data_IF_361469530225
#
_entry.id   IF_361469530225
#
_cell.length_a   1.000
_cell.length_b   1.000
_cell.length_c   1.000
_cell.angle_alpha   90.00
_cell.angle_beta   90.00
_cell.angle_gamma   90.00
#
_symmetry.space_group_name_H-M   'P 1'
#
loop_
_entity.id
_entity.type
_entity.pdbx_description
1 polymer ?
#
# COMPACT_ATOMS: atom_id res chain seq x y z
N UNK A 1 -8.45 -20.20 18.00
CA UNK A 1 -7.54 -20.03 16.54
C UNK A 1 -7.81 -18.98 16.30
N UNK A 2 -9.18 -18.50 15.39
CA UNK A 2 -9.60 -17.25 15.35
C UNK A 2 -8.81 -16.01 16.24
N UNK A 3 -8.87 -16.52 17.52
CA UNK A 3 -9.03 -15.20 18.42
C UNK A 3 -7.62 -14.59 18.54
N UNK A 4 -6.56 -15.92 18.00
CA UNK A 4 -4.99 -15.79 18.69
C UNK A 4 -4.64 -14.99 17.12
N UNK A 5 -5.37 -15.80 15.81
CA UNK A 5 -4.80 -15.05 14.85
C UNK A 5 -5.11 -13.29 14.53
N UNK A 6 -6.49 -13.12 15.24
CA UNK A 6 -6.67 -11.57 15.09
C UNK A 6 -5.54 -10.97 15.90
N UNK A 7 -5.28 -11.47 17.26
CA UNK A 7 -4.28 -10.65 18.24
C UNK A 7 -3.14 -11.16 17.38
N UNK A 8 -2.74 -11.78 16.47
CA UNK A 8 -1.31 -11.96 16.02
C UNK A 8 -1.70 -9.96 14.93
N UNK A 9 -2.59 -10.18 13.93
CA UNK A 9 -2.40 -9.55 12.70
C UNK A 9 -2.57 -8.18 13.80
N UNK A 10 -3.26 -8.22 15.07
CA UNK A 10 -3.55 -6.51 15.64
C UNK A 10 -2.19 -6.19 16.37
N UNK A 11 -1.15 -7.42 17.06
CA UNK A 11 0.14 -6.91 17.28
C UNK A 11 0.70 -6.57 16.19
N UNK A 12 0.80 -7.32 15.14
CA UNK A 12 1.56 -7.08 14.08
C UNK A 12 1.34 -5.82 13.34
N UNK A 13 0.19 -5.16 12.95
CA UNK A 13 0.01 -4.21 12.32
C UNK A 13 -0.06 -2.86 13.34
N UNK A 14 -0.48 -3.46 14.48
CA UNK A 14 -0.49 -2.45 15.50
C UNK A 14 0.91 -1.67 15.79
N UNK A 15 1.95 -2.95 16.21
CA UNK A 15 3.18 -2.06 16.71
C UNK A 15 4.20 -1.88 15.26
N UNK A 16 3.89 -2.16 13.75
CA UNK A 16 4.40 -1.56 12.78
C UNK A 16 4.05 -0.23 12.59
N UNK A 17 2.83 0.38 12.83
CA UNK A 17 2.47 1.82 13.21
C UNK A 17 3.15 2.43 14.10
N UNK A 18 3.36 1.67 15.33
CA UNK A 18 4.09 2.54 16.19
C UNK A 18 5.66 2.77 15.80
N UNK A 19 6.01 1.96 14.74
CA UNK A 19 7.73 2.33 14.57
C UNK A 19 7.22 3.43 13.49
N UNK A 20 6.74 3.27 11.95
CA UNK A 20 6.55 4.43 11.24
C UNK A 20 6.28 5.43 11.16
N UNK A 21 4.74 5.79 12.26
CA UNK A 21 4.20 7.07 12.29
C UNK A 21 5.21 8.09 12.74
N UNK A 22 6.38 7.87 14.01
CA UNK A 22 7.50 8.79 13.64
C UNK A 22 8.29 8.86 13.01
N UNK A 23 8.92 8.19 11.98
CA UNK A 23 9.14 8.23 11.08
C UNK A 23 8.64 9.03 9.70
N UNK A 24 7.19 8.97 9.53
CA UNK A 24 6.32 9.95 8.60
C UNK A 24 6.31 10.82 9.02
N UNK A 25 6.15 11.17 10.01
CA UNK A 25 5.52 12.24 10.53
C UNK A 25 7.44 13.15 10.16
N UNK A 26 7.89 12.82 10.79
CA UNK A 26 9.58 13.46 10.45
C UNK A 26 9.58 13.97 9.09
N UNK A 27 9.51 13.31 8.19
CA UNK A 27 9.79 13.55 6.81
C UNK A 27 8.77 14.36 6.46
N UNK A 28 7.29 14.31 6.71
CA UNK A 28 6.38 15.51 6.38
C UNK A 28 6.55 16.95 7.30
N UNK A 29 7.18 16.94 8.36
CA UNK A 29 7.89 17.81 8.84
C UNK A 29 9.05 18.59 7.97
N UNK A 30 9.91 17.89 7.65
CA UNK A 30 10.89 18.22 6.25
C UNK A 30 10.95 18.52 5.46
N UNK A 31 9.22 18.19 4.81
CA UNK A 31 8.12 18.26 3.84
C UNK A 31 7.86 20.02 3.76
N UNK A 32 7.03 20.05 5.42
CA UNK A 32 5.86 20.94 5.77
C UNK A 32 7.19 22.54 6.25
N UNK A 33 8.42 22.38 5.90
CA UNK A 33 9.38 23.51 6.16
C UNK A 33 9.33 24.37 4.78
N UNK A 34 8.43 24.29 3.94
CA UNK A 34 8.51 25.09 2.85
C UNK A 34 7.22 25.71 2.37
N UNK A 35 5.99 25.27 3.05
CA UNK A 35 4.94 26.53 3.52
C UNK A 35 4.20 25.13 3.28
N UNK A 36 2.70 25.70 4.30
CA UNK A 36 1.69 24.87 4.61
C UNK A 36 1.24 23.68 4.98
N UNK A 37 0.98 23.66 6.45
CA UNK A 37 0.53 22.09 6.76
C UNK A 37 -0.49 21.50 6.67
N UNK A 38 -0.93 20.30 6.16
CA UNK A 38 -1.74 19.64 5.69
C UNK A 38 -2.30 18.24 6.09
N UNK A 39 -2.80 18.39 7.26
CA UNK A 39 -3.06 17.68 8.06
C UNK A 39 -4.21 16.47 7.73
N UNK A 40 -4.84 16.56 6.84
CA UNK A 40 -5.87 15.99 6.25
C UNK A 40 -4.47 15.12 5.23
N UNK A 41 -3.88 15.33 4.69
CA UNK A 41 -2.68 14.66 3.63
C UNK A 41 -2.08 13.89 4.21
N UNK A 42 -1.24 14.17 6.09
CA UNK A 42 -0.66 13.67 6.69
C UNK A 42 -1.80 12.36 7.45
N UNK A 43 -2.82 12.66 7.87
CA UNK A 43 -3.73 11.31 8.21
C UNK A 43 -4.06 10.29 7.23
N UNK A 44 -3.94 10.92 5.93
CA UNK A 44 -3.94 9.58 4.92
C UNK A 44 -2.57 9.40 4.48
N UNK A 45 -1.74 9.57 4.74
CA UNK A 45 -0.34 8.91 4.24
C UNK A 45 -0.44 8.18 5.87
N UNK A 46 -0.42 8.49 7.23
CA UNK A 46 -0.74 7.13 8.10
C UNK A 46 -1.52 6.53 8.22
N UNK A 47 -2.65 6.21 7.42
CA UNK A 47 -3.76 5.73 7.01
C UNK A 47 -3.30 4.59 6.40
N UNK A 48 -2.82 5.30 4.95
CA UNK A 48 -1.81 4.47 3.80
C UNK A 48 -1.22 3.20 4.42
N UNK A 49 0.00 4.29 5.56
CA UNK A 49 1.48 3.46 6.21
C UNK A 49 0.81 1.70 7.12
N UNK A 50 -0.91 2.30 7.76
CA UNK A 50 -1.65 1.71 8.21
C UNK A 50 -1.88 0.46 7.42
N UNK A 51 -2.52 0.81 6.56
CA UNK A 51 -2.90 -0.54 5.27
C UNK A 51 -1.89 -1.34 4.94
N UNK A 52 -0.38 -0.47 4.47
CA UNK A 52 0.31 -1.35 4.19
C UNK A 52 0.91 -2.40 5.37
N UNK A 53 1.02 -1.67 6.39
CA UNK A 53 1.09 -2.87 7.67
C UNK A 53 0.03 -3.79 7.90
N UNK A 54 -0.81 -3.39 7.94
CA UNK A 54 -2.23 -4.62 7.92
C UNK A 54 -1.75 -5.85 6.53
N UNK A 55 -1.60 -5.13 5.63
CA UNK A 55 -1.15 -6.10 4.34
C UNK A 55 -0.30 -7.34 4.63
N UNK A 56 1.52 -6.99 4.80
CA UNK A 56 2.31 -6.95 5.08
C UNK A 56 2.04 -8.72 6.30
N UNK A 57 1.32 -8.15 7.16
CA UNK A 57 0.71 -9.10 8.29
C UNK A 57 0.41 -9.80 7.75
N UNK A 58 -0.89 -9.67 6.97
CA UNK A 58 -2.13 -10.73 6.46
C UNK A 58 -1.02 -11.91 5.36
N UNK A 59 -0.62 -11.51 4.41
CA UNK A 59 0.24 -11.91 3.89
C UNK A 59 1.47 -12.75 4.08
N UNK A 60 1.85 -12.48 5.31
CA UNK A 60 2.82 -13.13 6.24
C UNK A 60 3.86 -13.36 5.34
N UNK A 61 4.72 -11.85 5.13
CA UNK A 61 5.94 -12.00 4.51
C UNK A 61 7.02 -12.28 5.66
N UNK A 62 7.94 -13.51 5.34
CA UNK A 62 9.02 -13.43 6.38
C UNK A 62 10.17 -12.29 6.71
N UNK A 63 10.44 -12.12 7.89
CA UNK A 63 11.62 -11.07 8.50
C UNK A 63 12.80 -11.47 7.48
N UNK A 64 13.30 -10.43 7.10
CA UNK A 64 14.62 -10.21 6.29
C UNK A 64 15.79 -11.42 6.77
N UNK A 65 16.01 -11.46 8.44
CA UNK A 65 16.76 -12.26 9.15
C UNK A 65 16.34 -13.70 9.48
N UNK A 66 15.38 -14.26 8.70
CA UNK A 66 14.48 -15.30 8.82
C UNK A 66 14.47 -15.91 7.37
N UNK A 67 14.81 -15.69 6.64
CA UNK A 67 14.75 -16.10 5.17
C UNK A 67 15.46 -17.60 4.87
N UNK A 68 13.93 -18.12 4.95
CA UNK A 68 14.75 -19.77 4.60
C UNK A 68 14.12 -20.09 3.36
N UNK A 69 14.94 -19.74 1.97
CA UNK A 69 14.93 -20.65 1.11
C UNK A 69 14.13 -21.62 0.86
N UNK A 70 12.69 -21.74 0.19
CA UNK A 70 11.94 -23.12 -0.09
C UNK A 70 10.98 -22.96 -0.91
N UNK A 71 11.25 -22.96 -2.08
CA UNK A 71 10.67 -22.93 -3.34
C UNK A 71 9.85 -23.75 -3.54
N UNK A 72 8.26 -23.48 -3.42
CA UNK A 72 7.08 -24.13 -3.60
C UNK A 72 6.86 -23.03 -4.14
N UNK A 73 6.15 -23.18 -5.38
CA UNK A 73 5.17 -22.46 -6.33
C UNK A 73 4.45 -22.92 -7.07
N UNK A 74 3.29 -22.83 -6.78
CA UNK A 74 2.02 -22.54 -7.34
C UNK A 74 1.96 -21.74 -8.88
N UNK A 75 2.45 -22.44 -10.11
CA UNK A 75 2.12 -21.77 -11.42
C UNK A 75 1.00 -21.75 -12.24
N UNK A 76 -0.21 -22.33 -11.49
CA UNK A 76 -0.72 -23.19 -12.58
C UNK A 76 -2.26 -22.04 -12.41
N UNK A 77 -2.68 -21.22 -12.94
CA UNK A 77 -3.38 -20.21 -12.60
C UNK A 77 -5.07 -20.69 -12.97
N UNK A 78 -5.84 -20.26 -11.55
CA UNK A 78 -7.01 -20.61 -11.79
C UNK A 78 -8.01 -21.70 -11.14
N UNK A 79 -6.94 -22.80 -11.09
CA UNK A 79 -6.90 -24.19 -11.58
C UNK A 79 -8.38 -24.58 -10.03
N UNK A 80 -7.96 -23.73 -8.90
CA UNK A 80 -8.95 -24.37 -7.82
C UNK A 80 -9.76 -23.04 -7.42
N UNK A 81 -10.18 -22.28 -8.90
CA UNK A 81 -11.28 -21.11 -8.78
C UNK A 81 -12.47 -21.78 -7.93
N UNK A 82 -13.10 -22.53 -8.59
CA UNK A 82 -14.62 -22.80 -8.05
C UNK A 82 -14.43 -23.52 -6.60
N UNK A 83 -13.11 -24.32 -6.19
CA UNK A 83 -12.89 -24.99 -5.07
C UNK A 83 -12.45 -24.05 -3.54
N UNK A 84 -11.94 -22.84 -4.19
CA UNK A 84 -11.05 -22.33 -3.20
C UNK A 84 -11.21 -20.66 -3.29
N UNK A 85 -12.87 -20.24 -3.71
CA UNK A 85 -13.31 -18.91 -4.32
C UNK A 85 -13.34 -17.97 -3.04
N UNK A 86 -12.91 -18.55 -2.07
CA UNK A 86 -13.08 -17.15 -0.34
C UNK A 86 -12.27 -16.76 -0.60
N UNK A 87 -10.87 -17.73 -1.30
CA UNK A 87 -9.32 -17.22 -0.90
C UNK A 87 -9.35 -16.09 -1.95
N UNK A 88 -9.52 -16.54 -2.93
CA UNK A 88 -9.38 -15.30 -3.86
C UNK A 88 -9.85 -14.24 -3.83
N UNK A 89 -11.01 -14.09 -3.20
CA UNK A 89 -11.86 -13.08 -2.82
C UNK A 89 -11.18 -12.28 -1.36
N UNK A 90 -10.40 -13.10 -0.63
CA UNK A 90 -9.79 -12.48 0.19
C UNK A 90 -8.32 -11.42 -0.24
N UNK A 91 -7.41 -12.24 -0.62
CA UNK A 91 -6.26 -11.36 -1.42
C UNK A 91 -6.89 -10.11 -2.62
N UNK A 92 -8.38 -10.26 -3.37
CA UNK A 92 -8.46 -9.29 -4.04
C UNK A 92 -9.27 -8.20 -2.96
N UNK A 93 -10.05 -8.02 -2.19
CA UNK A 93 -10.37 -7.49 -1.06
C UNK A 93 -9.28 -6.55 -0.49
N UNK A 94 -8.22 -7.17 -0.36
CA UNK A 94 -7.02 -6.76 0.22
C UNK A 94 -6.41 -5.73 -0.12
N UNK A 95 -6.39 -5.67 -1.55
CA UNK A 95 -5.89 -5.18 -2.22
C UNK A 95 -6.60 -3.33 -2.74
N UNK A 96 -8.55 -3.38 -2.47
CA UNK A 96 -9.21 -2.46 -2.70
C UNK A 96 -8.75 -1.37 -2.27
N UNK A 97 -8.41 -1.31 -0.76
CA UNK A 97 -8.27 0.29 -0.29
C UNK A 97 -7.07 0.51 -0.48
N UNK A 98 -6.18 -0.35 -0.92
CA UNK A 98 -4.84 0.28 -1.17
C UNK A 98 -4.99 0.95 -3.21
N UNK A 99 -5.17 0.31 -3.89
CA UNK A 99 -5.95 0.63 -5.36
C UNK A 99 -6.89 2.23 -5.21
N UNK A 100 -7.46 1.83 -4.02
CA UNK A 100 -8.01 3.28 -3.78
C UNK A 100 -7.10 4.79 -3.41
N UNK A 101 -6.33 4.25 -2.25
CA UNK A 101 -5.86 5.44 -1.67
C UNK A 101 -4.42 6.09 -2.13
N UNK A 102 -3.68 5.28 -3.06
CA UNK A 102 -2.82 5.26 -4.01
C UNK A 102 -3.28 6.83 -5.15
N UNK A 103 -4.17 6.75 -5.46
CA UNK A 103 -4.24 7.88 -6.76
C UNK A 103 -4.65 9.01 -5.78
N UNK A 104 -5.19 8.83 -4.56
CA UNK A 104 -6.23 10.06 -3.84
C UNK A 104 -5.20 10.60 -3.15
N UNK A 105 -4.31 9.91 -3.00
CA UNK A 105 -2.95 10.49 -1.89
C UNK A 105 -1.85 11.16 -2.85
N UNK A 106 -1.56 10.68 -4.04
CA UNK A 106 -0.28 11.12 -4.59
C UNK A 106 -1.02 11.46 -6.55
N UNK A 107 -0.83 12.85 -6.50
CA UNK A 107 -1.37 13.18 -7.89
C UNK A 107 -0.24 12.02 -8.68
N UNK A 108 1.15 12.13 -8.88
CA UNK A 108 1.48 11.31 -9.92
C UNK A 108 1.28 10.28 -10.50
N UNK A 109 0.14 9.61 -9.07
CA UNK A 109 0.28 7.93 -9.16
C UNK A 109 -1.30 7.83 -9.89
N UNK A 110 -2.11 9.07 -10.10
CA UNK A 110 -3.33 8.82 -10.70
C UNK A 110 -3.74 8.23 -12.03
N UNK A 111 -2.63 7.81 -12.98
CA UNK A 111 -3.03 7.08 -13.75
C UNK A 111 -2.96 5.72 -13.57
N UNK A 112 -4.12 5.13 -14.14
CA UNK A 112 -4.45 3.67 -13.90
C UNK A 112 -3.57 2.95 -14.28
N UNK A 113 -2.67 3.19 -15.41
CA UNK A 113 -1.34 2.04 -15.70
C UNK A 113 -0.39 2.16 -13.87
N UNK A 114 -0.25 3.36 -13.71
CA UNK A 114 0.62 3.56 -12.83
C UNK A 114 0.52 2.83 -11.71
N UNK A 115 -1.08 3.12 -11.27
CA UNK A 115 -1.79 2.40 -10.07
C UNK A 115 -1.46 1.35 -9.85
N UNK A 116 -2.07 0.36 -10.99
CA UNK A 116 -1.95 -1.17 -11.10
C UNK A 116 -0.38 -1.56 -10.99
N UNK A 117 0.30 -0.72 -11.94
CA UNK A 117 1.87 -1.15 -11.75
C UNK A 117 2.07 -1.29 -10.37
N UNK A 118 2.24 -0.32 -9.35
CA UNK A 118 2.56 -0.68 -8.09
C UNK A 118 1.99 -1.68 -7.53
N UNK A 119 0.86 -1.22 -7.51
CA UNK A 119 -0.06 -3.28 -6.95
C UNK A 119 0.63 -4.17 -7.23
N UNK A 120 0.55 -4.62 -8.86
CA UNK A 120 1.46 -5.69 -9.09
C UNK A 120 2.75 -5.60 -8.68
N UNK A 121 3.30 -4.90 -8.99
CA UNK A 121 4.86 -4.40 -8.62
C UNK A 121 5.06 -5.10 -6.82
N UNK A 122 3.90 -4.27 -5.78
CA UNK A 122 3.99 -4.63 -4.74
C UNK A 122 3.62 -5.78 -4.09
N UNK A 123 2.09 -6.67 -4.89
CA UNK A 123 2.17 -8.47 -5.10
C UNK A 123 3.59 -9.45 -5.36
N UNK A 124 4.08 -8.53 -6.03
CA UNK A 124 4.86 -9.64 -6.51
C UNK A 124 6.30 -9.24 -5.96
N UNK A 125 6.53 -8.61 -5.46
CA UNK A 125 7.29 -8.19 -4.54
C UNK A 125 6.94 -9.55 -3.12
N UNK A 126 5.47 -9.32 -2.45
CA UNK A 126 5.02 -10.13 -1.87
C UNK A 126 5.37 -12.00 -2.04
N UNK A 127 4.55 -12.21 -3.68
CA UNK A 127 5.07 -13.23 -3.74
C UNK A 127 6.63 -13.87 -3.78
N UNK A 128 7.72 -12.75 -4.16
CA UNK A 128 9.03 -13.52 -4.19
C UNK A 128 9.45 -13.05 -2.70
N UNK A 129 9.11 -12.84 -1.97
CA UNK A 129 9.48 -12.94 -0.48
C UNK A 129 8.94 -14.33 0.18
N UNK A 130 7.85 -14.86 -0.43
CA UNK A 130 7.07 -15.82 0.39
C UNK A 130 7.61 -16.87 -0.26
N UNK A 131 8.73 -16.61 -1.60
CA UNK A 131 9.90 -17.68 -2.10
C UNK A 131 10.90 -18.51 -0.82
N UNK A 132 10.97 -17.38 0.36
CA UNK A 132 11.99 -17.01 1.10
C UNK A 132 11.15 -17.51 2.51
N UNK A 133 9.71 -18.14 2.29
CA UNK A 133 9.33 -18.95 3.49
C UNK A 133 8.40 -20.40 3.45
N UNK A 134 8.63 -20.88 4.53
CA UNK A 134 7.78 -22.32 4.23
C UNK A 134 6.05 -22.19 3.84
N UNK A 135 6.03 -21.23 2.42
CA UNK A 135 4.77 -20.93 2.55
C UNK A 135 4.69 -21.38 0.63
N UNK A 136 3.46 -21.42 -0.06
CA UNK A 136 3.57 -21.98 -1.77
C UNK A 136 3.43 -20.28 -1.95
N UNK A 137 4.10 -20.00 -3.06
CA UNK A 137 4.32 -18.52 -4.18
C UNK A 137 2.64 -18.89 -4.59
N UNK A 138 1.54 -18.39 -5.37
CA UNK A 138 0.94 -18.38 -5.85
C UNK A 138 0.45 -17.36 -7.29
N UNK A 139 0.50 -17.63 -8.19
CA UNK A 139 0.49 -16.67 -9.29
C UNK A 139 -0.65 -16.28 -9.46
N UNK A 140 -2.25 -16.70 -8.88
CA UNK A 140 -3.46 -16.43 -7.91
C UNK A 140 -3.87 -15.33 -7.21
N UNK A 141 -2.63 -15.57 -6.68
CA UNK A 141 -2.70 -13.93 -5.65
C UNK A 141 -2.17 -12.50 -5.88
N UNK A 142 -1.04 -13.22 -6.89
CA UNK A 142 -0.06 -11.89 -7.73
C UNK A 142 -1.71 -11.74 -8.95
N UNK A 143 -2.03 -12.10 -9.14
CA UNK A 143 -3.61 -11.85 -10.00
C UNK A 143 -4.79 -11.59 -9.71
N UNK A 144 -5.34 -11.72 -8.50
CA UNK A 144 -6.60 -11.21 -7.82
C UNK A 144 -5.86 -9.90 -6.97
N UNK A 145 -4.70 -10.15 -6.41
CA UNK A 145 -4.21 -8.65 -5.75
C UNK A 145 -3.90 -7.35 -7.00
N UNK A 146 -3.70 -7.61 -7.79
CA UNK A 146 -3.38 -6.93 -8.94
C UNK A 146 -4.95 -6.27 -9.58
N UNK A 147 -6.19 -7.56 -9.70
CA UNK A 147 -7.78 -6.57 -9.73
C UNK A 147 -8.10 -6.18 -8.48
N UNK A 148 -7.65 -6.27 -7.21
CA UNK A 148 -8.45 -5.87 -6.57
C UNK A 148 -7.49 -4.11 -6.28
N UNK A 149 -6.40 -3.81 -7.08
CA UNK A 149 -5.74 -2.53 -6.97
C UNK A 149 -6.41 -1.99 -8.15
N UNK A 150 -6.91 -2.98 -9.45
CA UNK A 150 -7.65 -2.18 -10.07
C UNK A 150 -9.24 -1.38 -10.08
N UNK A 151 -9.68 -2.81 -9.64
CA UNK A 151 -11.25 -2.28 -8.63
C UNK A 151 -11.28 -1.01 -7.78
N UNK A 152 -10.54 -0.88 -7.20
CA UNK A 152 -9.79 0.13 -5.82
C UNK A 152 -9.61 1.50 -6.53
N UNK A 153 -8.94 1.61 -7.47
CA UNK A 153 -8.98 2.58 -8.86
C UNK A 153 -10.38 2.94 -9.00
N UNK A 154 -10.78 1.99 -9.53
CA UNK A 154 -12.45 2.65 -10.21
C UNK A 154 -13.79 3.06 -9.10
N UNK A 155 -13.54 2.68 -7.73
CA UNK A 155 -14.24 3.02 -6.64
C UNK A 155 -13.29 4.51 -6.70
N UNK A 156 -12.17 5.04 -6.43
CA UNK A 156 -11.35 5.76 -6.84
C UNK A 156 -12.36 7.09 -7.40
N UNK A 157 -12.52 6.57 -8.73
CA UNK A 157 -13.23 7.43 -9.89
C UNK A 157 -14.42 7.77 -10.08
N UNK A 158 -15.17 6.30 -8.94
CA UNK A 158 -16.43 6.47 -8.96
C UNK A 158 -16.84 7.85 -7.49
N UNK A 159 -16.18 7.46 -6.60
CA UNK A 159 -16.02 8.47 -5.36
C UNK A 159 -15.75 10.23 -5.96
N UNK A 160 -14.42 10.10 -7.18
CA UNK A 160 -14.44 11.44 -7.92
C UNK A 160 -15.57 12.41 -8.31
N UNK A 161 -16.54 11.26 -8.94
CA UNK A 161 -17.86 11.86 -9.61
C UNK A 161 -18.83 11.93 -8.68
N UNK A 162 -19.05 11.32 -7.21
CA UNK A 162 -19.86 11.94 -6.26
C UNK A 162 -19.42 13.08 -5.36
N UNK A 163 -18.07 13.47 -5.03
CA UNK A 163 -17.62 14.05 -4.21
C UNK A 163 -16.51 15.25 -5.29
N UNK A 164 -16.81 15.54 -5.96
CA UNK A 164 -15.68 16.87 -6.50
C UNK A 164 -14.82 17.40 -5.38
N UNK A 165 -13.78 17.38 -5.21
CA UNK A 165 -12.64 17.96 -4.25
C UNK A 165 -12.40 17.12 -3.39
N UNK A 166 -12.77 15.75 -3.91
CA UNK A 166 -11.60 14.98 -2.56
C UNK A 166 -10.33 15.34 -2.79
N UNK A 167 -9.52 15.01 -3.61
CA UNK A 167 -7.95 15.13 -3.53
C UNK A 167 -7.66 16.34 -2.85
N UNK A 168 -8.49 17.82 -3.27
CA UNK A 168 -7.94 18.96 -2.49
C UNK A 168 -7.89 18.75 -1.46
N UNK A 169 -9.12 18.52 -0.62
CA UNK A 169 -9.69 17.98 0.78
C UNK A 169 -8.07 17.44 1.34
N UNK A 170 -7.71 16.27 0.60
CA UNK A 170 -6.70 15.54 1.32
C UNK A 170 -5.59 16.52 1.25
N UNK A 171 -5.28 17.65 0.46
CA UNK A 171 -4.28 18.30 -0.07
C UNK A 171 -3.47 17.67 -0.85
N UNK A 172 -3.97 16.69 -1.63
CA UNK A 172 -3.17 15.77 -2.82
C UNK A 172 -2.96 16.60 -3.98
N UNK A 173 -3.68 17.45 -4.39
CA UNK A 173 -3.65 18.66 -5.48
C UNK A 173 -5.27 18.49 -6.10
N UNK A 174 -5.36 19.21 -7.20
CA UNK A 174 -6.29 18.95 -7.83
C UNK A 174 -7.16 18.00 -8.47
N UNK A 175 -8.01 17.79 -8.70
CA UNK A 175 -8.86 16.42 -8.93
C UNK A 175 -8.93 16.00 -10.48
N UNK A 176 -8.28 14.74 -11.06
CA UNK A 176 -7.97 14.69 -12.38
C UNK A 176 -9.11 14.26 -13.14
N UNK A 177 -8.96 14.98 -14.81
CA UNK A 177 -10.09 14.55 -15.63
C UNK A 177 -10.73 13.59 -15.45
N UNK A 178 -12.12 13.28 -15.84
CA UNK A 178 -13.04 12.69 -15.96
C UNK A 178 -12.93 11.83 -17.03
N UNK A 179 -12.75 12.90 -17.92
CA UNK A 179 -12.89 12.66 -19.43
C UNK A 179 -11.84 11.43 -19.90
N UNK A 180 -12.39 10.10 -20.25
CA UNK A 180 -11.48 8.98 -20.69
C UNK A 180 -11.47 7.92 -19.27
N UNK A 181 -11.71 6.79 -19.75
CA UNK A 181 -11.35 5.65 -18.59
C UNK A 181 -9.75 5.48 -18.60
N UNK A 182 -8.99 5.74 -19.27
CA UNK A 182 -7.61 6.29 -19.56
C UNK A 182 -7.50 7.49 -19.26
N UNK A 183 -6.94 7.90 -18.04
CA UNK A 183 -6.56 9.66 -17.82
C UNK A 183 -4.85 9.45 -18.85
N UNK A 184 -5.97 10.05 -20.09
CA UNK A 184 -4.89 10.51 -20.76
C UNK A 184 -4.07 11.54 -20.10
N UNK A 185 -2.68 11.58 -19.58
CA UNK A 185 -1.61 12.46 -18.79
C UNK A 185 -2.52 13.56 -19.03
N UNK A 186 -2.83 14.56 -18.15
CA UNK A 186 -2.53 15.89 -18.35
C UNK A 186 -1.55 16.56 -19.37
N UNK A 187 -1.79 16.57 -20.57
CA UNK A 187 -1.30 17.95 -21.52
C UNK A 187 -0.94 19.05 -20.83
N UNK A 188 -0.21 19.83 -19.91
CA UNK A 188 0.54 20.65 -19.50
C UNK A 188 -0.17 21.85 -19.97
N UNK A 189 -1.88 22.08 -19.83
CA UNK A 189 -2.27 23.17 -20.47
C UNK A 189 -1.39 24.24 -20.40
N UNK A 190 -1.03 25.22 -21.25
CA UNK A 190 0.31 25.89 -21.51
C UNK A 190 0.39 27.30 -21.18
N UNK A 191 0.26 27.01 -19.85
CA UNK A 191 0.37 28.33 -18.71
C UNK A 191 0.65 27.84 -17.15
N UNK A 192 1.74 27.42 -17.41
CA UNK A 192 2.58 27.66 -15.97
C UNK A 192 4.11 27.00 -16.50
N UNK A 193 4.83 27.70 -17.46
CA UNK A 193 6.38 27.54 -17.13
C UNK A 193 7.15 28.67 -16.13
N UNK A 194 6.66 27.99 -15.34
CA UNK A 194 7.72 27.96 -14.03
C UNK A 194 7.72 26.75 -13.64
N UNK A 195 9.33 26.07 -14.27
CA UNK A 195 9.52 24.85 -13.31
C UNK A 195 9.89 25.13 -11.84
N UNK A 196 9.21 25.33 -11.09
CA UNK A 196 9.24 25.05 -9.29
C UNK A 196 9.87 23.46 -9.25
N UNK A 197 11.03 23.75 -9.34
CA UNK A 197 11.86 22.42 -8.70
C UNK A 197 11.21 21.92 -7.62
N UNK A 198 10.10 20.98 -7.44
CA UNK A 198 9.72 20.26 -6.82
C UNK A 198 10.84 19.69 -6.07
N UNK A 199 11.07 20.00 -4.48
CA UNK A 199 11.88 18.76 -3.64
C UNK A 199 11.73 17.27 -4.60
N UNK A 200 12.61 16.70 -3.94
CA UNK A 200 12.63 15.26 -4.04
C UNK A 200 12.27 14.17 -3.11
N UNK A 201 11.63 15.24 -1.39
CA UNK A 201 11.13 14.64 -0.92
C UNK A 201 9.82 14.56 -1.04
N UNK A 202 9.17 15.88 -2.17
CA UNK A 202 7.88 15.72 -2.58
C UNK A 202 8.11 14.70 -4.03
N UNK A 203 8.79 14.33 -4.47
CA UNK A 203 8.64 13.50 -5.60
C UNK A 203 8.25 12.18 -5.26
N UNK A 204 9.84 11.79 -4.34
CA UNK A 204 9.43 9.87 -4.17
C UNK A 204 8.94 10.01 -2.52
N UNK A 205 7.82 11.12 -2.47
CA UNK A 205 6.98 10.89 -1.04
C UNK A 205 6.17 9.30 -0.59
N UNK A 206 5.95 9.06 -1.34
CA UNK A 206 5.00 7.79 -1.69
C UNK A 206 6.28 6.36 -1.75
N UNK A 207 7.47 6.53 -2.38
CA UNK A 207 8.29 5.59 -1.71
C UNK A 207 9.43 5.37 -1.22
N UNK A 208 9.44 6.69 -0.50
CA UNK A 208 9.48 6.83 1.04
C UNK A 208 8.70 6.04 1.97
N UNK A 209 7.21 6.56 1.68
CA UNK A 209 6.77 6.09 2.78
C UNK A 209 6.72 4.52 2.83
N UNK A 210 6.47 3.70 1.05
CA UNK A 210 6.68 2.35 1.31
C UNK A 210 8.38 2.16 2.11
N UNK A 211 9.23 2.44 0.70
CA UNK A 211 10.62 1.83 1.37
C UNK A 211 10.41 1.77 3.49
N UNK A 212 9.79 3.00 4.27
CA UNK A 212 10.13 2.75 5.42
C UNK A 212 9.56 2.29 6.18
N UNK A 213 8.24 2.19 5.95
CA UNK A 213 7.15 0.83 6.24
C UNK A 213 7.50 -0.37 5.92
N UNK A 214 8.06 -0.67 4.45
CA UNK A 214 8.37 -1.96 4.67
C UNK A 214 9.59 -2.46 4.98
N UNK A 215 10.59 -1.66 4.95
CA UNK A 215 11.87 -2.28 5.89
C UNK A 215 11.43 -2.02 7.42
N UNK A 216 10.65 -1.53 8.32
CA UNK A 216 10.37 -1.15 9.71
C UNK A 216 9.82 -2.73 9.77
N UNK A 217 8.48 -3.05 9.01
CA UNK A 217 8.00 -4.16 8.96
C UNK A 217 8.73 -5.83 8.91
N UNK A 218 9.62 -5.49 8.32
CA UNK A 218 10.42 -6.95 7.99
C UNK A 218 12.16 -7.07 8.36
N UNK A 219 11.88 -5.92 9.35
CA UNK A 219 13.40 -5.95 10.25
C UNK A 219 13.15 -5.83 11.26
N UNK A 220 12.53 -4.67 12.00
CA UNK A 220 12.34 -3.99 13.23
C UNK A 220 10.76 -5.20 13.97
N UNK A 221 9.65 -5.26 13.31
CA UNK A 221 8.46 -5.24 13.67
C UNK A 221 8.40 -6.31 14.09
N UNK A 222 9.16 -7.57 13.62
CA UNK A 222 8.92 -8.82 14.22
C UNK A 222 9.56 -9.17 15.40
N UNK A 223 10.71 -8.47 15.82
CA UNK A 223 11.11 -8.60 17.07
C UNK A 223 10.45 -7.92 18.28
N UNK A 224 10.10 -7.16 17.57
CA UNK A 224 8.54 -6.07 18.57
C UNK A 224 7.30 -6.65 18.72
N UNK A 225 6.81 -7.66 17.75
CA UNK A 225 5.86 -7.89 17.87
C UNK A 225 5.98 -9.75 19.13
N UNK A 226 7.41 -10.16 18.74
CA UNK A 226 7.71 -11.11 19.63
C UNK A 226 7.63 -10.67 20.76
N UNK A 227 8.28 -9.88 21.37
CA UNK A 227 8.38 -9.38 22.50
C UNK A 227 7.40 -8.96 23.34
N UNK A 228 6.16 -8.60 22.56
CA UNK A 228 4.89 -7.95 23.12
C UNK A 228 3.89 -9.21 23.27
N UNK A 229 4.01 -10.04 22.45
CA UNK A 229 3.48 -11.48 22.43
C UNK A 229 4.15 -12.33 23.97
N UNK A 230 5.10 -12.11 24.52
CA UNK A 230 5.72 -12.83 25.40
C UNK A 230 5.62 -11.92 27.11
N UNK A 231 5.67 -10.93 26.87
CA UNK A 231 4.87 -9.89 28.15
C UNK A 231 3.46 -10.08 28.12
N UNK A 232 2.94 -10.33 26.93
CA UNK A 232 1.15 -10.19 27.09
C UNK A 232 0.74 -11.06 27.34
N UNK A 233 1.55 -12.69 27.27
CA UNK A 233 0.61 -14.06 27.21
C UNK A 233 1.51 -14.97 27.93
N UNK A 234 2.84 -14.60 28.01
CA UNK A 234 3.61 -15.35 28.88
C UNK A 234 3.34 -15.32 30.26
#
# INVERSE_FOLDING_TARGET
MIMLFLMDVGIGAGSGLVLSVPALLWLEKERQKKGEKKPWHTAGVCLFAFLLAGIVTVTGIPALYRLRFDANVNLIPMAELFSNFSQYLKNMILFVPFGFSVPLLWKRERMVEKTVSIGFLFSLFIELMQLFSMRATDIDDLLMNTWGTWVGYLLFRGVLRIVPGICERFGAGENPGLDGFFCEGDKPSGKEAAVRTESPVCRLEMELCFGIVLLLMLTLQPLIAEALWEILYR
#
